data_IF_560147382507
#
_entry.id   IF_560147382507
#
_cell.length_a   1.000
_cell.length_b   1.000
_cell.length_c   1.000
_cell.angle_alpha   90.00
_cell.angle_beta   90.00
_cell.angle_gamma   90.00
#
_symmetry.space_group_name_H-M   'P 1'
#
loop_
_entity.id
_entity.type
_entity.pdbx_description
1 polymer ?
#
# COMPACT_ATOMS: atom_id res chain seq x y z
N UNK A 1 6.69 21.23 -7.28
CA UNK A 1 6.49 19.43 -7.40
C UNK A 1 5.42 19.50 -6.05
N UNK A 2 4.23 18.92 -6.40
CA UNK A 2 3.65 18.43 -5.39
C UNK A 2 3.62 16.83 -5.13
N UNK A 3 3.89 16.55 -3.87
CA UNK A 3 3.77 14.99 -3.42
C UNK A 3 1.99 14.59 -2.83
N UNK A 4 1.78 14.15 -3.47
CA UNK A 4 -0.10 13.45 -3.68
C UNK A 4 0.32 12.32 -2.49
N UNK A 5 -0.12 12.32 -1.40
CA UNK A 5 -0.32 10.83 -0.94
C UNK A 5 -1.41 10.42 -0.82
N UNK A 6 -1.74 9.36 -1.24
CA UNK A 6 -2.99 8.43 -1.61
C UNK A 6 -3.29 7.89 -0.19
N UNK A 7 -4.20 7.99 0.27
CA UNK A 7 -4.81 7.44 1.53
C UNK A 7 -5.55 6.04 1.45
N UNK A 8 -5.33 5.07 2.56
CA UNK A 8 -5.88 4.17 2.15
C UNK A 8 -7.00 3.98 3.09
N UNK A 9 -7.78 3.33 2.88
CA UNK A 9 -9.19 3.28 3.76
C UNK A 9 -9.41 2.62 5.03
N UNK A 10 -9.96 2.90 5.88
CA UNK A 10 -9.73 2.50 7.00
C UNK A 10 -9.83 0.90 7.78
N UNK A 11 -10.52 0.25 6.53
CA UNK A 11 -10.33 -1.10 6.34
C UNK A 11 -9.88 -1.55 5.02
N UNK A 12 -8.75 -2.96 5.04
CA UNK A 12 -8.52 -3.60 4.01
C UNK A 12 -8.39 -4.60 4.12
N UNK A 13 -9.16 -5.80 4.73
CA UNK A 13 -9.68 -7.19 4.65
C UNK A 13 -9.49 -7.51 3.34
N UNK A 14 -9.90 -9.31 2.84
CA UNK A 14 -10.12 -9.71 1.99
C UNK A 14 -11.15 -9.66 1.46
N UNK A 15 -12.26 -8.52 2.06
CA UNK A 15 -13.66 -8.34 1.48
C UNK A 15 -13.34 -7.17 0.48
N UNK A 16 -12.67 -6.22 0.86
CA UNK A 16 -12.64 -4.87 0.54
C UNK A 16 -11.34 -5.12 -0.84
N UNK A 17 -10.17 -5.51 -0.31
CA UNK A 17 -8.86 -5.56 -1.18
C UNK A 17 -9.03 -5.44 -2.85
N UNK A 18 -9.74 -6.15 -3.50
CA UNK A 18 -10.31 -6.05 -4.99
C UNK A 18 -10.39 -4.59 -5.19
N UNK A 19 -11.53 -4.46 -4.61
CA UNK A 19 -12.40 -3.07 -4.35
C UNK A 19 -11.12 -1.94 -4.18
N UNK A 20 -10.64 -1.69 -3.36
CA UNK A 20 -9.41 -1.00 -2.54
C UNK A 20 -8.25 -0.77 -4.02
N UNK A 21 -7.81 -1.89 -3.99
CA UNK A 21 -6.83 -1.98 -5.43
C UNK A 21 -7.08 -1.43 -6.95
N UNK A 22 -8.35 -1.81 -7.36
CA UNK A 22 -9.01 -1.05 -8.56
C UNK A 22 -8.72 0.50 -8.60
N UNK A 23 -9.50 1.24 -7.18
CA UNK A 23 -9.60 2.19 -6.88
C UNK A 23 -8.50 2.96 -7.00
N UNK A 24 -6.99 2.36 -5.94
CA UNK A 24 -5.82 2.93 -6.11
C UNK A 24 -4.83 2.89 -7.04
N UNK A 25 -5.10 1.61 -8.28
CA UNK A 25 -4.35 1.37 -9.60
C UNK A 25 -4.07 2.86 -10.68
N UNK A 26 -5.58 3.09 -11.14
CA UNK A 26 -4.87 4.80 -11.60
C UNK A 26 -4.63 5.95 -11.09
N UNK A 27 -4.51 5.95 -9.58
CA UNK A 27 -4.34 7.47 -8.75
C UNK A 27 -2.39 6.85 -8.68
N UNK A 28 -2.12 5.34 -8.58
CA UNK A 28 -0.82 5.64 -8.08
C UNK A 28 0.12 5.29 -9.68
N UNK A 29 -0.65 5.09 -11.04
CA UNK A 29 -0.12 5.05 -12.32
C UNK A 29 0.00 6.32 -12.65
N UNK A 30 -0.87 7.54 -12.36
CA UNK A 30 -0.50 8.92 -12.44
C UNK A 30 0.21 9.41 -11.53
N UNK A 31 1.26 8.85 -10.27
CA UNK A 31 1.80 9.54 -9.64
C UNK A 31 3.38 9.62 -9.86
N UNK A 32 3.79 10.55 -9.92
CA UNK A 32 5.58 10.45 -10.33
C UNK A 32 6.24 9.87 -9.13
N UNK A 33 5.79 10.15 -7.93
CA UNK A 33 6.47 9.30 -6.53
C UNK A 33 4.88 9.57 -6.05
N UNK A 34 4.66 7.84 -6.64
CA UNK A 34 3.69 7.06 -5.48
C UNK A 34 3.72 7.25 -3.94
N UNK A 35 3.09 7.89 -3.10
CA UNK A 35 2.76 7.38 -1.51
C UNK A 35 1.61 6.83 -1.21
N UNK A 36 1.75 5.70 -0.50
CA UNK A 36 0.50 5.44 0.29
C UNK A 36 0.39 6.21 1.86
N UNK A 37 -0.90 6.57 2.11
CA UNK A 37 -0.97 6.73 3.46
C UNK A 37 -1.51 5.85 4.14
N UNK A 38 -0.88 5.03 4.70
CA UNK A 38 -2.11 4.42 5.44
C UNK A 38 -2.08 4.32 7.41
N UNK A 39 -2.40 5.65 7.70
CA UNK A 39 -2.33 6.22 9.02
C UNK A 39 -4.30 6.03 8.90
N UNK A 40 -5.23 6.21 8.87
CA UNK A 40 -6.30 5.62 8.70
C UNK A 40 -6.67 4.30 8.67
N UNK A 41 -5.53 3.59 8.23
CA UNK A 41 -6.15 1.91 8.23
C UNK A 41 -5.78 1.30 9.89
N UNK A 42 -7.02 0.74 10.18
CA UNK A 42 -7.36 0.48 11.79
C UNK A 42 -7.70 -0.98 11.51
N UNK A 43 -8.77 -1.56 10.52
CA UNK A 43 -8.97 -3.00 9.94
C UNK A 43 -8.38 -3.94 9.08
N UNK A 44 -7.44 -4.96 8.84
CA UNK A 44 -6.97 -5.21 8.39
C UNK A 44 -6.24 -6.73 8.56
N UNK A 45 -5.78 -7.70 7.59
CA UNK A 45 -5.61 -8.78 7.49
C UNK A 45 -4.51 -9.05 6.45
N UNK A 46 -3.96 -10.44 5.89
CA UNK A 46 -2.63 -10.43 5.04
C UNK A 46 -3.37 -10.38 3.62
N UNK A 47 -4.72 -9.74 3.42
CA UNK A 47 -5.06 -8.76 1.91
C UNK A 47 -4.19 -7.91 2.16
N UNK A 48 -4.28 -6.47 3.10
CA UNK A 48 -3.66 -5.50 2.80
C UNK A 48 -1.89 -5.88 2.80
N UNK A 49 -1.20 -6.38 3.09
CA UNK A 49 -0.22 -6.79 2.97
C UNK A 49 0.00 -7.35 1.26
N UNK A 50 -0.91 -8.14 0.86
CA UNK A 50 -1.13 -8.56 -0.83
C UNK A 50 -1.06 -7.34 -1.69
N UNK A 51 -1.74 -6.73 -1.17
CA UNK A 51 -2.78 -5.28 -1.91
C UNK A 51 -1.39 -4.41 -2.25
N UNK A 52 -0.14 -4.25 -1.01
CA UNK A 52 0.35 -2.90 -1.27
C UNK A 52 1.66 -3.87 -1.90
N UNK A 53 1.79 -5.16 -2.08
CA UNK A 53 2.92 -6.26 -2.64
C UNK A 53 2.50 -5.56 -4.46
N UNK A 54 1.43 -5.69 -4.43
CA UNK A 54 0.85 -5.41 -6.03
C UNK A 54 1.50 -3.97 -6.07
N UNK A 55 0.81 -3.40 -5.57
CA UNK A 55 1.16 -1.87 -5.67
C UNK A 55 2.48 -1.68 -5.56
N UNK A 56 3.26 -2.11 -5.03
CA UNK A 56 4.96 -2.08 -5.40
C UNK A 56 5.32 -2.44 -6.36
N UNK A 57 4.85 -4.17 -6.83
CA UNK A 57 5.05 -4.46 -8.17
C UNK A 57 4.81 -3.40 -9.49
N UNK A 58 3.72 -3.00 -9.18
CA UNK A 58 3.27 -1.51 -10.43
C UNK A 58 4.16 -0.73 -10.94
N UNK A 59 4.09 -0.01 -9.57
CA UNK A 59 5.56 0.75 -9.38
C UNK A 59 6.88 0.83 -9.97
N UNK A 60 7.17 -0.35 -9.50
CA UNK A 60 8.56 -0.67 -9.89
C UNK A 60 8.27 -1.36 -11.85
N UNK A 61 7.60 -2.01 -12.42
CA UNK A 61 7.12 -1.77 -13.22
C UNK A 61 7.13 -1.05 -14.69
N UNK A 62 7.20 0.61 -13.59
CA UNK A 62 6.75 2.06 -14.48
C UNK A 62 8.37 2.73 -14.14
N UNK A 63 9.23 1.87 -13.36
CA UNK A 63 10.20 2.50 -12.94
C UNK A 63 10.50 3.65 -11.50
N UNK A 64 9.21 3.55 -11.03
CA UNK A 64 9.67 4.06 -9.31
C UNK A 64 8.49 2.87 -8.71
N UNK A 65 9.45 3.79 -7.02
CA UNK A 65 8.98 3.23 -5.96
C UNK A 65 7.99 3.83 -5.27
N UNK A 66 7.02 3.14 -4.84
CA UNK A 66 6.19 3.12 -3.94
C UNK A 66 6.55 3.06 -2.63
N UNK A 67 6.28 4.59 -1.78
CA UNK A 67 6.19 4.53 -0.64
C UNK A 67 4.91 4.48 0.41
N UNK A 68 5.51 4.08 1.45
CA UNK A 68 4.21 3.90 2.37
C UNK A 68 4.45 4.74 3.74
N UNK A 69 3.44 5.43 4.08
CA UNK A 69 3.72 5.95 5.06
C UNK A 69 2.59 6.15 6.29
N UNK A 70 2.84 5.79 7.38
CA UNK A 70 1.88 6.21 8.78
C UNK A 70 1.23 4.60 8.81
N UNK A 71 1.83 3.60 8.59
CA UNK A 71 1.69 2.21 8.42
C UNK A 71 1.75 1.94 10.10
N UNK A 72 -0.28 1.22 10.47
CA UNK A 72 -0.02 1.03 11.65
C UNK A 72 0.73 -0.83 11.90
N UNK A 73 1.20 -0.26 13.28
CA UNK A 73 1.75 -1.49 13.84
C UNK A 73 1.77 -2.63 13.80
N UNK A 74 0.34 -2.88 13.71
CA UNK A 74 -0.33 -4.63 13.12
C UNK A 74 0.13 -4.94 11.64
N UNK A 75 0.11 -3.96 10.74
CA UNK A 75 0.10 -3.82 9.24
C UNK A 75 2.04 -4.17 9.01
N UNK A 76 2.68 -3.61 9.78
CA UNK A 76 4.59 -4.25 10.05
C UNK A 76 4.88 -5.25 10.66
N UNK A 77 4.28 -5.58 11.50
CA UNK A 77 3.71 -6.97 12.10
C UNK A 77 3.55 -8.31 11.33
N UNK A 78 2.44 -8.05 10.04
CA UNK A 78 2.18 -8.92 9.34
C UNK A 78 3.34 -8.86 7.96
N UNK A 79 3.62 -7.75 7.85
CA UNK A 79 4.81 -7.61 6.95
C UNK A 79 6.22 -8.27 7.22
N UNK A 80 6.77 -8.03 8.29
CA UNK A 80 7.43 -9.17 8.82
C UNK A 80 7.33 -10.86 9.30
N UNK A 81 6.19 -10.97 9.07
CA UNK A 81 6.02 -12.30 9.19
C UNK A 81 5.83 -12.99 7.84
N UNK A 82 5.68 -12.35 7.16
CA UNK A 82 5.78 -12.79 5.58
C UNK A 82 7.08 -12.56 5.14
N UNK A 83 7.84 -11.80 5.73
CA UNK A 83 9.10 -11.65 5.65
C UNK A 83 9.53 -10.69 4.30
N UNK A 84 8.57 -9.84 4.25
CA UNK A 84 8.53 -8.91 2.90
C UNK A 84 8.51 -7.22 3.50
N UNK A 85 8.65 -6.99 4.25
CA UNK A 85 8.74 -5.60 5.34
C UNK A 85 9.70 -5.00 4.60
N UNK A 86 11.12 -5.35 4.16
CA UNK A 86 11.72 -4.50 3.89
C UNK A 86 11.55 -4.25 1.75
N UNK A 87 10.72 -5.05 1.61
CA UNK A 87 9.78 -4.43 -0.01
C UNK A 87 9.18 -3.81 0.51
N UNK A 88 8.39 -3.73 1.52
CA UNK A 88 7.25 -2.19 1.24
C UNK A 88 7.93 -1.01 2.03
N UNK A 89 9.06 -1.23 2.29
CA UNK A 89 9.85 0.19 3.31
C UNK A 89 9.12 0.18 4.54
N UNK A 90 8.66 -0.96 5.40
CA UNK A 90 8.00 -1.06 6.63
C UNK A 90 9.25 -1.28 7.62
#
# INVERSE_FOLDING_TARGET
MVLTAIALPERVTMAEARATLARLQPLLAAADEPVLDASALQDLDSAAVALLLDCQRQAQARGKTLRVTGAPAKLGQLARLYGVEALLGL
#
